data_IF_811382679126
#
_entry.id   IF_811382679126
#
_cell.length_a   1.000
_cell.length_b   1.000
_cell.length_c   1.000
_cell.angle_alpha   90.00
_cell.angle_beta   90.00
_cell.angle_gamma   90.00
#
_symmetry.space_group_name_H-M   'P 1'
#
loop_
_entity.id
_entity.type
_entity.pdbx_description
1 polymer ?
#
# COMPACT_ATOMS: atom_id res chain seq x y z
N UNK A 1 -86.44 2.15 -24.46
CA UNK A 1 -85.44 2.61 -25.06
C UNK A 1 -83.91 2.52 -24.32
N UNK A 2 -83.44 1.55 -24.65
CA UNK A 2 -82.38 1.59 -23.77
C UNK A 2 -81.07 2.87 -24.41
N UNK A 3 -80.61 4.02 -23.72
CA UNK A 3 -79.34 4.46 -24.12
C UNK A 3 -78.21 3.47 -23.83
N UNK A 4 -77.53 3.12 -24.54
CA UNK A 4 -76.03 2.69 -24.13
C UNK A 4 -75.01 4.31 -24.07
N UNK A 5 -74.52 4.36 -22.66
CA UNK A 5 -73.14 5.06 -22.56
C UNK A 5 -72.38 4.46 -23.13
N UNK A 6 -71.27 5.33 -23.38
CA UNK A 6 -70.38 4.92 -23.89
C UNK A 6 -69.04 5.53 -22.79
N UNK A 7 -68.53 4.80 -22.34
CA UNK A 7 -67.16 4.92 -21.52
C UNK A 7 -66.08 5.82 -22.28
N UNK A 8 -65.60 6.71 -20.98
CA UNK A 8 -64.62 7.35 -21.46
C UNK A 8 -62.97 6.31 -21.47
N UNK A 9 -62.59 6.47 -22.34
CA UNK A 9 -61.43 5.82 -23.02
C UNK A 9 -60.42 6.39 -21.69
N UNK A 10 -60.22 5.93 -20.54
CA UNK A 10 -58.63 6.28 -19.57
C UNK A 10 -57.29 6.22 -20.51
N UNK A 11 -57.03 7.69 -20.56
CA UNK A 11 -55.62 7.91 -21.54
C UNK A 11 -54.25 7.50 -20.13
N UNK A 12 -53.91 6.51 -20.06
CA UNK A 12 -53.06 6.28 -19.10
C UNK A 12 -51.66 6.56 -19.64
N UNK A 13 -51.34 7.88 -19.38
CA UNK A 13 -49.96 8.93 -19.50
C UNK A 13 -48.84 7.75 -18.85
N UNK A 14 -48.12 7.24 -19.34
CA UNK A 14 -46.87 5.97 -18.65
C UNK A 14 -46.22 7.16 -18.07
N UNK A 15 -45.71 7.44 -16.78
CA UNK A 15 -44.62 8.14 -16.16
C UNK A 15 -43.97 7.19 -16.12
N UNK A 16 -43.02 7.23 -17.65
CA UNK A 16 -41.85 6.58 -17.50
C UNK A 16 -40.46 7.40 -17.19
N UNK A 17 -40.72 8.55 -16.67
CA UNK A 17 -40.04 9.90 -16.13
C UNK A 17 -39.00 9.34 -15.06
N UNK A 18 -39.80 8.87 -13.80
CA UNK A 18 -38.83 7.93 -13.09
C UNK A 18 -37.93 6.42 -12.76
N UNK A 19 -38.27 5.81 -13.99
CA UNK A 19 -37.18 4.69 -14.09
C UNK A 19 -35.50 5.31 -15.14
N UNK A 20 -36.16 6.22 -15.97
CA UNK A 20 -35.02 6.45 -16.67
C UNK A 20 -33.72 7.60 -15.92
N UNK A 21 -34.49 8.07 -14.88
CA UNK A 21 -33.44 8.78 -14.12
C UNK A 21 -33.31 8.29 -12.92
N UNK A 22 -33.86 7.31 -12.68
CA UNK A 22 -32.83 5.77 -11.40
C UNK A 22 -31.68 5.49 -12.44
N UNK A 23 -32.25 5.32 -13.78
CA UNK A 23 -31.19 4.25 -14.67
C UNK A 23 -29.64 4.75 -14.87
N UNK A 24 -30.18 6.52 -15.14
CA UNK A 24 -29.42 7.22 -15.00
C UNK A 24 -28.12 7.47 -14.10
N UNK A 25 -28.72 7.72 -12.63
CA UNK A 25 -28.02 7.54 -11.53
C UNK A 25 -27.14 6.49 -11.46
N UNK A 26 -27.70 5.07 -11.87
CA UNK A 26 -27.14 3.97 -11.57
C UNK A 26 -25.75 3.56 -12.43
N UNK A 27 -25.86 4.35 -13.51
CA UNK A 27 -24.74 4.49 -14.73
C UNK A 27 -23.59 5.36 -14.31
N UNK A 28 -24.08 6.85 -13.84
CA UNK A 28 -23.50 7.79 -13.42
C UNK A 28 -22.53 7.16 -11.84
N UNK A 29 -23.29 6.35 -10.74
CA UNK A 29 -21.63 5.65 -9.97
C UNK A 29 -21.25 4.79 -10.03
N UNK A 30 -21.72 3.53 -10.68
CA UNK A 30 -20.70 2.87 -11.98
C UNK A 30 -19.62 3.07 -12.52
N UNK A 31 -20.04 4.44 -13.37
CA UNK A 31 -18.70 4.94 -14.17
C UNK A 31 -18.07 5.26 -13.43
N UNK A 32 -18.27 6.45 -12.09
CA UNK A 32 -17.23 7.15 -10.95
C UNK A 32 -16.87 5.88 -9.97
N UNK A 33 -16.99 4.53 -10.23
CA UNK A 33 -16.51 3.53 -8.95
C UNK A 33 -15.49 2.86 -10.09
N UNK A 34 -15.65 2.81 -11.32
CA UNK A 34 -14.82 2.37 -12.43
C UNK A 34 -13.57 2.99 -12.48
N UNK A 35 -13.57 4.75 -12.43
CA UNK A 35 -12.55 5.52 -12.33
C UNK A 35 -11.93 5.53 -10.66
N UNK A 36 -12.69 5.36 -9.89
CA UNK A 36 -11.69 4.98 -8.43
C UNK A 36 -10.99 3.41 -8.03
N UNK A 37 -11.64 3.01 -8.84
CA UNK A 37 -11.04 1.50 -8.77
C UNK A 37 -9.80 1.25 -9.81
N UNK A 38 -8.48 2.11 -9.53
CA UNK A 38 -7.23 1.99 -10.37
C UNK A 38 -6.75 1.29 -9.26
N UNK A 39 -6.90 -0.54 -10.08
CA UNK A 39 -5.93 -1.76 -9.14
C UNK A 39 -4.61 -1.28 -9.30
N UNK A 40 -3.96 -1.76 -8.37
CA UNK A 40 -2.48 -1.26 -7.95
C UNK A 40 -1.87 -1.39 -9.41
N UNK A 41 -0.90 -0.98 -9.65
CA UNK A 41 -0.01 -1.69 -10.91
C UNK A 41 1.36 -2.11 -10.64
N UNK A 42 1.52 -3.19 -10.78
CA UNK A 42 3.72 -3.63 -10.64
C UNK A 42 4.28 -2.44 -11.69
N UNK A 43 5.20 -1.58 -11.19
CA UNK A 43 6.00 -1.19 -11.66
C UNK A 43 6.96 -1.97 -12.44
N UNK A 44 6.56 -2.27 -13.47
CA UNK A 44 8.06 -3.21 -14.64
C UNK A 44 9.22 -1.83 -15.35
N UNK A 45 9.04 -0.82 -14.70
CA UNK A 45 10.28 0.42 -15.53
C UNK A 45 11.58 -0.02 -14.93
N UNK A 46 12.51 -0.32 -15.73
CA UNK A 46 13.83 -0.22 -15.62
C UNK A 46 14.56 0.19 -14.51
N UNK A 47 14.21 1.11 -13.60
CA UNK A 47 14.45 1.80 -12.18
C UNK A 47 13.59 0.68 -11.48
N UNK A 48 12.52 0.11 -11.48
CA UNK A 48 12.33 -1.15 -10.70
C UNK A 48 12.53 -2.15 -10.94
N UNK A 49 13.08 -2.81 -11.84
CA UNK A 49 14.16 -4.11 -12.56
C UNK A 49 15.78 -3.62 -11.30
N UNK A 50 16.33 -2.42 -11.75
CA UNK A 50 17.18 -2.03 -10.86
C UNK A 50 17.28 -1.79 -9.28
N UNK A 51 15.80 -1.32 -8.77
CA UNK A 51 15.97 -1.54 -7.29
C UNK A 51 15.58 -2.97 -6.93
N UNK A 52 14.77 -3.69 -7.27
CA UNK A 52 15.06 -5.28 -7.31
C UNK A 52 16.27 -5.94 -6.86
N UNK A 53 17.21 -5.68 -8.33
CA UNK A 53 18.40 -5.92 -7.95
C UNK A 53 19.67 -5.37 -7.20
N UNK A 54 19.52 -4.52 -6.84
CA UNK A 54 20.51 -3.52 -6.13
C UNK A 54 20.06 -3.62 -4.44
N UNK A 55 18.50 -4.14 -4.57
CA UNK A 55 17.67 -3.63 -3.53
C UNK A 55 17.95 -2.41 -2.86
N UNK A 56 17.74 -1.22 -3.45
CA UNK A 56 18.23 0.06 -3.07
C UNK A 56 17.22 1.11 -4.18
N UNK A 57 16.33 2.12 -3.78
CA UNK A 57 16.44 2.95 -4.30
C UNK A 57 16.06 4.42 -4.24
N UNK A 58 16.97 5.10 -5.11
CA UNK A 58 16.32 6.10 -5.01
C UNK A 58 15.36 7.76 -5.67
N UNK A 59 15.11 6.84 -6.35
CA UNK A 59 14.19 7.18 -7.66
C UNK A 59 12.74 7.25 -7.84
N UNK A 60 12.34 5.62 -6.84
CA UNK A 60 11.29 5.12 -6.61
C UNK A 60 10.05 6.10 -4.98
N UNK A 61 9.48 6.19 -5.48
CA UNK A 61 8.16 6.82 -4.51
C UNK A 61 7.66 5.46 -3.29
N UNK A 62 7.82 6.16 -2.24
CA UNK A 62 6.81 4.78 -1.21
C UNK A 62 5.68 4.39 -1.85
N UNK A 63 5.41 3.11 -1.29
CA UNK A 63 4.42 2.46 -1.72
C UNK A 63 4.59 1.99 -3.28
N UNK A 64 5.73 1.85 -4.06
CA UNK A 64 5.91 1.37 -5.24
C UNK A 64 5.36 -0.28 -5.07
N UNK A 65 4.59 -0.61 -5.77
CA UNK A 65 4.71 -2.26 -6.09
C UNK A 65 5.63 -2.61 -7.13
N UNK A 66 6.40 -3.57 -6.64
CA UNK A 66 7.90 -4.30 -7.51
C UNK A 66 7.33 -5.79 -8.18
N UNK A 67 6.41 -6.85 -7.40
CA UNK A 67 5.93 -8.06 -7.05
C UNK A 67 4.49 -8.11 -6.96
N UNK A 68 4.26 -9.16 -8.30
CA UNK A 68 2.77 -9.44 -8.21
C UNK A 68 2.37 -10.62 -7.13
N UNK A 69 3.71 -10.66 -6.55
CA UNK A 69 3.60 -12.15 -5.82
C UNK A 69 5.07 -11.70 -5.07
N UNK A 70 4.75 -12.05 -3.70
CA UNK A 70 6.15 -12.34 -2.99
C UNK A 70 6.98 -13.24 -3.62
N UNK A 71 8.26 -13.20 -3.23
CA UNK A 71 9.39 -13.54 -3.54
C UNK A 71 10.89 -13.23 -2.93
N UNK A 72 11.01 -14.73 -2.37
CA UNK A 72 12.36 -14.18 -1.38
C UNK A 72 13.23 -13.66 -1.99
N UNK A 73 14.05 -12.46 -1.89
CA UNK A 73 14.98 -11.60 -2.54
C UNK A 73 15.97 -11.74 -1.51
N UNK A 74 15.94 -12.28 -0.70
CA UNK A 74 17.03 -12.70 0.73
C UNK A 74 17.41 -11.09 1.85
N UNK A 75 17.69 -11.45 2.82
CA UNK A 75 17.73 -10.89 3.82
C UNK A 75 18.77 -9.77 3.72
N UNK A 76 18.86 -8.72 3.98
CA UNK A 76 20.15 -7.86 4.39
C UNK A 76 20.08 -6.59 5.40
N UNK A 77 21.08 -6.30 6.11
CA UNK A 77 21.46 -5.38 6.45
C UNK A 77 21.75 -4.32 6.25
N UNK A 78 21.30 -3.19 6.42
CA UNK A 78 22.26 -1.70 5.82
C UNK A 78 22.71 -1.04 6.74
N UNK A 79 23.82 -0.12 6.72
CA UNK A 79 24.24 0.96 7.32
C UNK A 79 23.81 2.32 6.65
N UNK A 80 23.28 3.37 7.24
CA UNK A 80 22.84 4.35 6.94
C UNK A 80 23.51 5.45 7.72
N UNK A 81 24.40 6.26 6.87
CA UNK A 81 25.40 7.37 6.89
C UNK A 81 24.52 8.40 6.64
N UNK A 82 24.35 10.09 7.61
CA UNK A 82 23.86 10.82 7.38
C UNK A 82 24.25 12.51 8.64
N UNK A 83 23.68 13.46 7.75
CA UNK A 83 24.24 14.91 8.16
C UNK A 83 22.68 15.19 9.07
N UNK A 84 21.59 14.39 9.15
CA UNK A 84 20.68 15.38 9.87
C UNK A 84 20.81 15.32 10.87
N UNK A 85 19.71 16.48 11.90
CA UNK A 85 20.69 16.97 13.13
C UNK A 85 19.35 17.43 13.95
N UNK A 86 18.18 15.98 14.18
CA UNK A 86 17.70 15.44 14.68
C UNK A 86 17.39 14.58 15.43
N UNK A 87 17.00 14.54 17.03
CA UNK A 87 16.59 13.15 17.72
C UNK A 87 16.18 12.09 16.83
N UNK A 88 15.30 12.51 15.81
CA UNK A 88 14.09 11.38 15.51
C UNK A 88 13.84 11.69 14.27
N UNK A 89 13.77 10.95 13.43
CA UNK A 89 13.03 10.73 11.58
C UNK A 89 11.91 10.05 11.52
N UNK A 90 11.57 10.21 10.26
CA UNK A 90 10.39 8.99 10.00
C UNK A 90 10.98 8.11 8.87
N UNK A 91 10.22 6.98 8.81
CA UNK A 91 10.39 5.77 8.21
C UNK A 91 8.84 5.56 7.57
N UNK A 92 8.78 5.04 6.31
CA UNK A 92 7.53 4.93 5.81
C UNK A 92 7.80 2.92 4.92
N UNK A 93 6.81 2.44 5.58
CA UNK A 93 6.92 0.53 5.68
C UNK A 93 5.99 0.16 4.86
N UNK A 94 6.14 -0.23 3.85
CA UNK A 94 5.25 -1.30 3.06
C UNK A 94 5.38 -2.60 2.26
N UNK A 95 4.44 -3.12 2.03
CA UNK A 95 4.77 -4.14 0.91
C UNK A 95 4.97 -4.00 -0.10
N UNK A 96 5.96 -4.23 -1.03
CA UNK A 96 6.14 -3.96 -1.94
C UNK A 96 5.45 -5.13 -3.06
N UNK A 97 4.98 -6.28 -2.90
CA UNK A 97 4.78 -7.33 -3.57
C UNK A 97 3.17 -7.66 -3.43
N UNK A 98 3.04 -9.23 -3.01
CA UNK A 98 1.47 -9.31 -3.05
C UNK A 98 0.49 -8.87 -1.36
N UNK A 99 -0.39 -8.06 -1.60
CA UNK A 99 -1.23 -7.56 -0.01
C UNK A 99 -1.32 -9.53 0.42
N UNK A 100 -1.13 -10.25 1.05
CA UNK A 100 -1.67 -11.56 1.36
C UNK A 100 -1.62 -11.63 2.46
N UNK A 101 -1.03 -10.45 3.89
CA UNK A 101 -1.64 -10.43 5.12
C UNK A 101 -0.29 -10.33 6.17
N UNK A 102 0.58 -10.27 5.47
CA UNK A 102 2.03 -9.67 6.21
C UNK A 102 1.60 -9.10 7.50
N UNK A 103 2.87 -9.18 8.45
CA UNK A 103 2.97 -8.74 9.57
C UNK A 103 4.29 -8.51 10.12
N UNK A 104 4.81 -7.08 10.35
CA UNK A 104 5.96 -6.54 10.75
C UNK A 104 5.80 -6.21 12.15
N UNK A 105 6.28 -5.80 12.85
CA UNK A 105 6.55 -5.08 13.81
C UNK A 105 8.23 -4.10 13.71
N UNK A 106 8.35 -2.68 14.05
CA UNK A 106 9.63 -1.86 13.91
C UNK A 106 9.84 -1.56 15.50
N UNK A 107 11.46 -2.02 15.74
CA UNK A 107 11.93 -2.20 17.05
C UNK A 107 13.18 -0.78 16.76
N UNK A 108 13.03 -0.01 17.72
CA UNK A 108 14.42 1.14 17.98
C UNK A 108 15.20 0.57 19.12
N UNK A 109 16.47 -0.08 19.11
CA UNK A 109 17.22 -0.47 19.70
C UNK A 109 17.12 -1.64 20.74
N UNK A 110 16.44 -2.27 19.80
CA UNK A 110 15.88 -3.67 20.73
C UNK A 110 13.87 -3.61 21.38
N UNK A 111 13.89 -2.60 21.80
CA UNK A 111 12.56 -1.80 21.74
C UNK A 111 11.24 -1.95 20.92
N UNK A 112 10.37 -2.19 20.69
CA UNK A 112 8.85 -2.07 19.86
C UNK A 112 8.47 -0.13 20.13
N UNK A 113 8.37 0.02 19.09
CA UNK A 113 8.19 1.22 18.63
C UNK A 113 6.85 1.79 18.40
N UNK A 114 6.52 0.62 17.87
CA UNK A 114 5.02 0.26 17.02
C UNK A 114 4.62 -0.99 17.43
N UNK A 115 3.08 -1.14 17.77
CA UNK A 115 2.73 -2.50 17.21
C UNK A 115 2.49 -3.11 15.89
N UNK A 116 2.49 -4.48 16.16
CA UNK A 116 3.06 -5.03 14.88
C UNK A 116 1.61 -4.64 14.19
N UNK A 117 1.99 -4.76 13.02
CA UNK A 117 0.92 -3.76 12.25
C UNK A 117 0.99 -4.87 10.57
N UNK A 118 -0.28 -5.10 10.11
CA UNK A 118 -0.37 -5.57 8.48
C UNK A 118 0.47 -4.45 8.03
N UNK A 119 1.31 -4.85 6.68
CA UNK A 119 1.68 -4.25 5.98
C UNK A 119 0.68 -4.14 4.69
N UNK A 120 0.91 -2.99 3.55
CA UNK A 120 0.35 -2.63 2.64
C UNK A 120 0.47 -2.33 1.63
N UNK A 121 0.62 -2.06 0.24
CA UNK A 121 0.92 -1.25 -0.54
C UNK A 121 0.92 0.34 -0.03
N UNK A 122 0.16 1.01 0.84
CA UNK A 122 -0.01 1.86 1.34
C UNK A 122 0.82 2.11 2.47
N UNK A 123 2.13 3.10 2.56
CA UNK A 123 2.71 3.01 3.54
C UNK A 123 2.39 3.63 4.92
N UNK A 124 2.90 2.68 5.53
CA UNK A 124 2.81 3.41 7.41
C UNK A 124 4.00 4.05 7.84
N UNK A 125 3.94 5.60 7.86
CA UNK A 125 4.60 6.46 8.47
C UNK A 125 4.89 6.23 10.01
N UNK A 126 6.33 5.90 10.68
CA UNK A 126 6.59 5.67 11.72
C UNK A 126 7.56 6.77 12.54
N UNK A 127 7.29 7.45 13.12
CA UNK A 127 8.81 7.96 13.87
C UNK A 127 9.90 6.76 14.78
N UNK A 128 11.28 7.06 13.88
CA UNK A 128 11.88 6.61 15.06
C UNK A 128 13.10 7.24 15.40
N UNK A 129 14.17 6.85 16.21
CA UNK A 129 15.74 7.50 16.25
C UNK A 129 16.56 7.81 15.25
N UNK A 130 17.03 8.93 15.30
CA UNK A 130 17.75 9.13 14.19
C UNK A 130 18.89 8.41 14.11
N UNK A 131 19.31 8.18 14.94
CA UNK A 131 21.18 7.30 15.42
C UNK A 131 20.52 6.24 16.10
N UNK A 132 21.59 5.02 15.84
CA UNK A 132 21.50 3.74 16.35
C UNK A 132 20.56 2.88 15.32
N UNK A 133 20.08 1.47 15.80
CA UNK A 133 19.65 -0.11 15.38
C UNK A 133 18.05 0.38 15.00
N UNK A 134 17.49 0.38 13.95
CA UNK A 134 16.28 0.43 13.37
C UNK A 134 15.97 -1.11 13.25
N UNK A 135 15.27 -1.97 13.67
CA UNK A 135 14.49 -3.32 13.45
C UNK A 135 13.77 -3.68 12.56
N UNK A 136 13.13 -4.17 11.80
CA UNK A 136 12.13 -4.39 10.67
C UNK A 136 11.63 -6.03 11.13
N UNK A 137 11.24 -6.45 12.20
CA UNK A 137 11.07 -8.36 12.56
C UNK A 137 9.76 -8.83 11.45
N UNK A 138 9.75 -9.85 11.03
CA UNK A 138 8.92 -10.78 10.67
C UNK A 138 8.15 -11.11 11.89
N UNK A 139 6.93 -10.86 11.77
CA UNK A 139 5.56 -11.38 12.69
C UNK A 139 4.71 -12.24 12.43
N UNK A 140 4.22 -12.44 11.24
CA UNK A 140 3.17 -13.10 10.50
C UNK A 140 3.67 -13.08 8.82
N UNK A 141 3.60 -14.56 8.44
CA UNK A 141 3.33 -14.73 6.97
C UNK A 141 2.06 -15.28 6.34
N UNK A 142 1.43 -13.89 5.97
CA UNK A 142 0.12 -14.17 4.73
C UNK A 142 0.28 -15.64 3.66
N UNK A 143 1.44 -15.89 2.94
CA UNK A 143 1.63 -17.26 2.23
C UNK A 143 2.87 -16.30 1.36
N UNK A 144 3.89 -16.80 0.85
CA UNK A 144 4.74 -16.76 0.02
C UNK A 144 6.09 -16.19 0.54
N UNK A 145 6.00 -16.44 2.04
CA UNK A 145 6.98 -15.21 2.81
C UNK A 145 6.77 -13.33 2.95
N UNK A 146 7.52 -12.94 3.64
CA UNK A 146 7.03 -11.43 4.31
C UNK A 146 8.41 -10.47 3.74
N UNK A 147 7.57 -9.76 2.57
CA UNK A 147 8.41 -8.69 1.47
C UNK A 147 7.79 -7.21 1.53
N UNK A 148 8.63 -7.03 2.28
CA UNK A 148 8.61 -5.21 3.15
C UNK A 148 9.49 -4.17 1.87
N UNK A 149 9.19 -3.04 2.09
CA UNK A 149 10.17 -1.92 1.87
C UNK A 149 9.95 -0.94 2.83
N UNK A 150 11.22 -0.13 3.14
CA UNK A 150 11.44 0.68 4.25
C UNK A 150 12.17 2.00 2.88
N UNK A 151 11.16 2.80 3.60
CA UNK A 151 12.04 4.37 3.10
C UNK A 151 12.48 5.25 4.76
N UNK A 152 13.94 5.53 4.33
CA UNK A 152 14.19 6.67 5.15
C UNK A 152 14.07 7.88 4.90
N UNK A 153 13.66 8.56 5.60
CA UNK A 153 13.92 10.29 5.35
C UNK A 153 15.22 11.09 5.31
N UNK A 154 15.94 10.61 6.21
CA UNK A 154 17.13 10.52 6.76
C UNK A 154 18.05 10.96 5.10
N UNK A 155 18.04 10.27 4.35
CA UNK A 155 18.34 10.03 2.88
C UNK A 155 18.30 9.52 1.87
N UNK A 156 16.56 9.84 1.86
CA UNK A 156 15.18 9.95 0.79
C UNK A 156 15.40 8.37 0.17
N UNK A 157 16.23 7.03 0.25
CA UNK A 157 16.29 5.96 -0.06
C UNK A 157 15.29 4.87 0.48
N UNK A 158 14.76 4.57 -0.51
CA UNK A 158 14.06 3.06 -0.14
C UNK A 158 15.22 1.91 -0.07
N UNK A 159 14.79 0.66 0.33
CA UNK A 159 15.36 -0.55 1.00
C UNK A 159 14.35 -1.54 0.88
N UNK A 160 14.76 -2.36 -0.12
CA UNK A 160 13.38 -3.44 -0.24
C UNK A 160 14.37 -4.99 0.39
N UNK A 161 13.58 -5.67 1.09
CA UNK A 161 13.65 -6.54 1.76
C UNK A 161 13.13 -7.95 1.83
N UNK A 162 13.45 -9.13 2.26
CA UNK A 162 12.41 -9.83 3.17
C UNK A 162 13.04 -10.08 4.40
N UNK A 163 11.39 -10.39 5.27
CA UNK A 163 12.31 -11.21 7.19
C UNK A 163 11.28 -12.48 6.85
N UNK A 164 12.21 -13.51 7.07
CA UNK A 164 11.12 -14.86 7.65
C UNK A 164 10.91 -14.27 8.84
N UNK A 165 9.59 -15.13 9.23
CA UNK A 165 8.78 -14.95 10.47
C UNK A 165 9.44 -15.57 11.55
N UNK A 166 9.74 -14.45 12.44
CA UNK A 166 10.56 -14.31 13.57
C UNK A 166 11.83 -13.71 14.18
N UNK A 167 12.54 -13.48 12.46
CA UNK A 167 13.72 -12.98 12.27
C UNK A 167 13.37 -11.58 11.61
N UNK A 168 14.82 -10.65 12.02
CA UNK A 168 14.62 -9.24 11.77
C UNK A 168 15.64 -8.92 11.01
N UNK A 169 15.36 -7.74 10.20
CA UNK A 169 17.08 -6.85 9.16
C UNK A 169 17.27 -5.80 10.17
N UNK A 170 18.26 -5.12 10.54
CA UNK A 170 19.06 -4.31 11.16
C UNK A 170 19.28 -3.19 10.17
N UNK A 171 18.77 -1.67 10.44
CA UNK A 171 19.59 -0.80 9.72
C UNK A 171 20.15 -0.02 10.90
N UNK A 172 21.68 0.26 10.99
CA UNK A 172 22.27 0.90 11.85
C UNK A 172 22.07 2.44 11.16
N UNK A 173 21.77 3.10 12.15
CA UNK A 173 21.95 4.66 11.55
C UNK A 173 22.95 5.31 11.96
N UNK A 174 23.49 6.14 11.50
CA UNK A 174 25.40 6.65 12.06
C UNK A 174 25.30 8.37 11.45
N UNK A 175 25.12 9.25 12.44
CA UNK A 175 25.29 10.79 12.25
C UNK A 175 26.92 10.86 12.22
N UNK A 176 27.02 11.40 10.81
CA UNK A 176 28.36 12.32 10.76
C UNK A 176 28.90 13.42 11.49
#
# INVERSE_FOLDING_TARGET
YLKLQADPKQNSKKKDKPLKIFGGICIALFVVSMIFSSTPSVNTSDAAKKALADKVSTSLSAGTILLAKDENIGQQDYTITHKYDKSDTKIWVWDYAAEDGDYVQVLANGTPVADAFMIKHKPVEIIVPANGEIQIKGIRDGGGGITYAVRYDLNGTNYFNSAPKGEFNTYTLIKE
#
